data_IF_124557837219
#
_entry.id   IF_124557837219
#
_cell.length_a   1.000
_cell.length_b   1.000
_cell.length_c   1.000
_cell.angle_alpha   90.00
_cell.angle_beta   90.00
_cell.angle_gamma   90.00
#
_symmetry.space_group_name_H-M   'P 1'
#
loop_
_entity.id
_entity.type
_entity.pdbx_description
1 polymer ?
#
# COMPACT_ATOMS: atom_id res chain seq x y z
N UNK A 1 0.62 -4.20 12.13
CA UNK A 1 -0.36 -3.83 12.57
C UNK A 1 -1.49 -4.49 11.33
N UNK A 2 -3.10 -4.24 12.21
CA UNK A 2 -4.05 -4.71 11.21
C UNK A 2 -5.07 -3.26 10.91
N UNK A 3 -5.17 -3.00 9.06
CA UNK A 3 -6.03 -2.45 8.30
C UNK A 3 -6.80 -2.72 7.62
N UNK A 4 -8.16 -2.17 8.06
CA UNK A 4 -9.46 -2.16 7.16
C UNK A 4 -9.84 -1.03 6.26
N UNK A 5 -9.86 -1.46 5.29
CA UNK A 5 -10.03 -0.33 4.02
C UNK A 5 -10.32 -0.83 2.55
N UNK A 6 -11.48 -0.26 2.17
CA UNK A 6 -11.63 -0.70 0.49
C UNK A 6 -10.78 -0.27 -0.11
N UNK A 7 -10.25 -0.81 -1.62
CA UNK A 7 -9.39 -0.81 -2.40
C UNK A 7 -9.81 0.27 -3.30
N UNK A 8 -9.11 1.49 -3.51
CA UNK A 8 -9.49 2.21 -4.12
C UNK A 8 -9.07 2.56 -5.65
N UNK A 9 -7.76 2.36 -5.64
CA UNK A 9 -7.02 2.17 -6.95
C UNK A 9 -5.57 1.23 -6.72
N UNK A 10 -5.14 0.33 -7.86
CA UNK A 10 -4.37 -0.74 -8.45
C UNK A 10 -3.45 -0.32 -9.39
N UNK A 11 -2.37 -0.54 -9.42
CA UNK A 11 -1.59 -0.38 -10.70
C UNK A 11 -0.15 -1.06 -10.83
N UNK A 12 0.09 -1.62 -11.74
CA UNK A 12 1.31 -2.13 -11.95
C UNK A 12 2.71 -1.30 -11.26
N UNK A 13 3.27 -1.92 -10.58
CA UNK A 13 4.78 -1.55 -9.58
C UNK A 13 5.94 -2.28 -9.59
N UNK A 14 6.89 -1.92 -10.30
CA UNK A 14 8.30 -3.11 -10.57
C UNK A 14 9.31 -2.29 -9.98
N UNK A 15 10.14 -2.84 -8.62
CA UNK A 15 11.09 -1.98 -7.89
C UNK A 15 11.95 -3.18 -7.70
N UNK A 16 12.81 -2.81 -8.20
CA UNK A 16 14.12 -4.00 -8.44
C UNK A 16 14.42 -4.30 -6.83
N UNK A 17 14.44 -3.40 -6.17
CA UNK A 17 15.35 -3.50 -5.22
C UNK A 17 14.58 -4.00 -3.91
N UNK A 18 13.09 -4.36 -3.67
CA UNK A 18 12.31 -4.73 -2.78
C UNK A 18 11.67 -6.21 -3.61
N UNK A 19 12.29 -7.19 -4.85
CA UNK A 19 12.22 -8.15 -5.09
C UNK A 19 10.86 -8.06 -5.70
N UNK A 20 9.93 -9.46 -5.71
CA UNK A 20 9.03 -9.86 -6.69
C UNK A 20 7.81 -9.12 -6.60
N UNK A 21 7.62 -7.97 -5.69
CA UNK A 21 7.00 -7.11 -5.82
C UNK A 21 6.21 -5.95 -7.09
N UNK A 22 5.27 -6.28 -7.70
CA UNK A 22 4.71 -5.95 -8.51
C UNK A 22 3.86 -5.48 -8.92
N UNK A 23 3.44 -5.10 -8.25
CA UNK A 23 1.37 -4.36 -7.71
C UNK A 23 1.21 -2.73 -6.89
N UNK A 24 1.41 -2.35 -6.85
CA UNK A 24 0.92 -1.11 -5.68
C UNK A 24 -0.73 -0.67 -5.71
N UNK A 25 -1.14 -1.28 -4.39
CA UNK A 25 -2.14 -0.79 -4.01
C UNK A 25 -2.57 -0.18 -3.22
N UNK A 26 -3.74 0.81 -3.63
CA UNK A 26 -4.18 1.90 -2.31
C UNK A 26 -5.23 1.83 -2.24
N UNK A 27 -5.46 1.53 -0.60
CA UNK A 27 -6.33 0.58 -0.21
C UNK A 27 -6.70 2.41 0.77
N UNK A 28 -8.36 3.02 1.00
CA UNK A 28 -8.55 3.77 1.80
C UNK A 28 -8.91 3.26 2.87
N UNK A 29 -8.63 3.55 4.23
CA UNK A 29 -8.59 3.01 5.64
C UNK A 29 -10.07 2.81 6.02
N UNK A 30 -11.07 2.32 7.12
CA UNK A 30 -12.54 2.92 7.09
C UNK A 30 -11.72 4.04 8.61
N UNK A 31 -11.18 4.07 8.71
CA UNK A 31 -10.67 4.99 10.19
C UNK A 31 -9.76 5.17 9.69
N UNK A 32 -9.62 6.24 9.86
CA UNK A 32 -8.10 7.44 9.54
C UNK A 32 -6.97 6.88 10.67
N UNK A 33 -5.65 6.55 10.09
CA UNK A 33 -4.80 6.06 10.78
C UNK A 33 -3.66 7.42 10.91
N UNK A 34 -3.32 7.04 12.38
CA UNK A 34 -2.21 8.69 12.71
C UNK A 34 -1.01 7.97 12.49
N UNK A 35 -0.22 8.33 11.71
CA UNK A 35 1.11 7.96 11.77
C UNK A 35 2.32 9.58 11.76
N UNK A 36 3.21 9.36 12.35
CA UNK A 36 3.53 10.69 13.04
C UNK A 36 3.15 12.02 13.10
N UNK A 37 1.70 11.88 13.79
CA UNK A 37 1.03 13.05 13.96
C UNK A 37 -0.01 13.30 12.72
N UNK A 38 -0.06 12.50 11.78
CA UNK A 38 -0.59 12.93 10.59
C UNK A 38 -2.11 12.03 10.35
N UNK A 39 -2.97 12.63 10.14
CA UNK A 39 -4.28 11.92 10.10
C UNK A 39 -4.32 11.36 7.87
N UNK A 40 -3.77 9.79 8.29
CA UNK A 40 -3.87 9.06 6.51
C UNK A 40 -5.17 8.28 6.64
N UNK A 41 -5.84 8.84 5.33
CA UNK A 41 -7.11 7.97 5.01
C UNK A 41 -6.71 7.35 3.36
N UNK A 42 -5.41 7.36 3.04
CA UNK A 42 -5.34 6.59 2.08
C UNK A 42 -3.88 5.98 1.72
N UNK A 43 -3.70 4.21 2.24
CA UNK A 43 -2.44 4.25 2.80
C UNK A 43 -1.49 3.02 1.19
N UNK A 44 -0.54 3.46 0.60
CA UNK A 44 -0.15 2.68 -0.40
C UNK A 44 0.15 1.11 0.34
N UNK A 45 0.01 -0.39 -0.32
CA UNK A 45 0.42 -1.61 -0.05
C UNK A 45 1.33 -1.35 -0.85
N UNK A 46 1.94 -2.36 -0.50
CA UNK A 46 3.22 -2.75 -1.53
C UNK A 46 3.29 -4.53 -1.36
N UNK A 47 2.37 -5.01 -1.86
CA UNK A 47 2.08 -6.51 -2.37
C UNK A 47 2.72 -7.81 -2.63
N UNK A 48 3.21 -8.48 -2.61
CA UNK A 48 3.90 -9.84 -3.35
C UNK A 48 2.43 -10.99 -4.00
N UNK A 49 1.77 -11.27 -4.76
CA UNK A 49 1.08 -11.98 -5.94
C UNK A 49 -0.47 -12.44 -5.24
N UNK A 50 -0.89 -12.38 -3.46
CA UNK A 50 -1.86 -12.58 -3.02
C UNK A 50 -2.99 -11.39 -2.67
N UNK A 51 -2.30 -10.16 -2.52
CA UNK A 51 -3.58 -8.95 -2.74
C UNK A 51 -3.67 -8.84 -4.32
N UNK A 52 -2.97 -9.50 -5.46
CA UNK A 52 -3.08 -9.03 -6.61
C UNK A 52 -4.69 -9.47 -7.00
N UNK A 53 -4.77 -10.64 -6.47
CA UNK A 53 -6.18 -11.14 -6.84
C UNK A 53 -7.37 -10.35 -6.83
N UNK A 54 -7.58 -9.64 -5.44
CA UNK A 54 -8.30 -8.39 -4.77
C UNK A 54 -8.89 -7.20 -5.72
N UNK A 55 -10.31 -7.10 -6.26
CA UNK A 55 -10.68 -6.15 -7.42
C UNK A 55 -10.36 -4.69 -6.71
N UNK A 56 -10.85 -3.60 -7.78
CA UNK A 56 -10.96 -2.04 -7.05
C UNK A 56 -12.28 -2.41 -6.99
N UNK A 57 -12.15 -1.74 -5.33
CA UNK A 57 -13.85 -1.75 -4.82
C UNK A 57 -14.28 -2.37 -3.94
N UNK A 58 -13.06 -3.74 -3.55
CA UNK A 58 -13.12 -4.84 -2.76
C UNK A 58 -12.99 -3.70 -1.51
N UNK A 59 -13.73 -4.45 -0.18
CA UNK A 59 -13.27 -4.41 1.45
C UNK A 59 -12.20 -5.64 1.37
N UNK A 60 -11.17 -5.26 1.85
CA UNK A 60 -9.98 -6.03 2.94
C UNK A 60 -9.42 -5.57 4.21
N UNK A 61 -9.02 -6.62 4.73
CA UNK A 61 -8.21 -6.49 6.38
C UNK A 61 -6.71 -6.58 5.84
N UNK A 62 -5.74 -6.35 6.17
CA UNK A 62 -4.50 -6.16 5.69
C UNK A 62 -3.85 -6.24 7.66
N UNK A 63 -2.83 -7.42 7.55
CA UNK A 63 -1.73 -7.15 8.14
C UNK A 63 -0.50 -7.06 7.88
N UNK A 64 0.38 -5.88 8.25
CA UNK A 64 1.67 -5.83 8.20
C UNK A 64 2.66 -4.79 8.94
N UNK A 65 3.52 -4.28 8.22
CA UNK A 65 4.02 -3.17 9.15
C UNK A 65 3.86 -1.63 8.00
N UNK A 66 4.13 -0.35 8.89
CA UNK A 66 4.43 0.42 8.07
C UNK A 66 5.65 0.63 8.04
N UNK A 67 6.05 1.05 7.14
CA UNK A 67 7.60 1.51 6.26
C UNK A 67 7.73 2.80 5.52
N UNK A 68 8.20 3.51 5.79
CA UNK A 68 8.65 5.31 4.75
C UNK A 68 9.43 4.66 3.49
N UNK A 69 8.85 4.85 2.66
CA UNK A 69 9.90 4.26 1.24
C UNK A 69 9.26 5.63 0.34
N UNK A 70 10.40 5.79 -0.35
CA UNK A 70 10.27 6.64 -1.88
C UNK A 70 10.00 5.64 -3.06
N UNK A 71 8.69 5.32 -3.09
CA UNK A 71 7.93 4.76 -4.15
C UNK A 71 7.93 5.06 -5.90
N UNK A 72 8.13 4.30 -6.58
CA UNK A 72 7.65 4.82 -7.86
C UNK A 72 6.21 5.83 -7.56
N UNK A 73 6.16 7.14 -8.29
CA UNK A 73 5.00 7.79 -8.87
C UNK A 73 4.11 7.34 -10.26
N UNK A 74 3.08 7.68 -10.61
CA UNK A 74 2.89 7.44 -11.45
C UNK A 74 3.29 7.98 -12.95
N UNK A 75 4.31 8.95 -12.23
CA UNK A 75 5.11 9.33 -13.78
C UNK A 75 6.35 8.40 -13.79
N UNK A 76 6.56 7.31 -13.18
CA UNK A 76 7.76 6.82 -13.13
C UNK A 76 8.74 6.77 -12.34
N UNK A 77 8.96 8.28 -12.07
CA UNK A 77 9.71 8.77 -10.91
C UNK A 77 10.10 8.46 -9.30
N UNK A 78 11.01 8.21 -8.45
CA UNK A 78 10.66 8.29 -7.51
C UNK A 78 10.21 9.10 -6.84
N UNK A 79 8.97 9.17 -5.51
CA UNK A 79 8.65 10.86 -4.68
C UNK A 79 9.90 11.05 -4.06
N UNK A 80 9.27 12.21 -4.15
CA UNK A 80 10.99 13.32 -3.30
C UNK A 80 10.72 13.28 -2.00
N UNK A 81 9.95 12.88 -1.06
CA UNK A 81 9.92 12.73 0.37
C UNK A 81 9.38 10.89 0.67
N UNK A 82 9.61 10.13 1.67
CA UNK A 82 9.52 9.18 1.92
C UNK A 82 8.19 9.41 2.14
N UNK A 83 7.14 8.48 1.61
CA UNK A 83 6.16 8.53 2.15
C UNK A 83 5.61 6.94 3.38
N UNK A 84 4.66 6.97 4.13
CA UNK A 84 4.59 5.53 4.75
C UNK A 84 3.67 4.89 3.47
N UNK A 85 4.31 3.77 3.96
CA UNK A 85 3.98 2.38 2.83
C UNK A 85 3.15 1.23 3.90
N UNK A 86 2.80 0.43 3.31
CA UNK A 86 1.97 -0.85 4.20
C UNK A 86 2.39 -1.74 3.80
N UNK A 87 3.80 -3.05 4.43
CA UNK A 87 4.34 -3.86 3.93
C UNK A 87 3.58 -4.88 4.41
N UNK A 88 2.78 -5.79 3.84
CA UNK A 88 1.83 -6.35 3.86
C UNK A 88 2.82 -8.39 4.59
N UNK A 89 2.34 -8.31 5.70
CA UNK A 89 3.00 -9.90 6.42
C UNK A 89 1.69 -10.77 6.19
N UNK A 90 0.98 -10.92 5.79
CA UNK A 90 -0.18 -12.31 5.60
C UNK A 90 -1.37 -11.11 5.03
N UNK A 91 -2.17 -11.56 3.78
CA UNK A 91 -3.24 -11.06 3.05
C UNK A 91 -4.54 -12.44 3.35
N UNK A 92 -5.45 -12.06 4.05
CA UNK A 92 -6.56 -12.82 4.17
C UNK A 92 -8.15 -12.20 3.17
#
# INVERSE_FOLDING_TARGET
MKIKGKIVRKRPYFDHEDGSINCITFLEVENSIIINGESIKIIPILCTDSTMTKAVGENIEVEGEIEYKRIFTSSGKRCLSPIPTLRSTACC
#
